data_IF_161111908746
#
_entry.id   IF_161111908746
#
_cell.length_a   1.000
_cell.length_b   1.000
_cell.length_c   1.000
_cell.angle_alpha   90.00
_cell.angle_beta   90.00
_cell.angle_gamma   90.00
#
_symmetry.space_group_name_H-M   'P 1'
#
loop_
_entity.id
_entity.type
_entity.pdbx_description
1 polymer ?
#
# COMPACT_ATOMS: atom_id res chain seq x y z
N UNK A 1 -12.26 -28.24 7.38
CA UNK A 1 -12.95 -27.52 6.33
C UNK A 1 -11.44 -25.94 6.47
N UNK A 2 -11.94 -24.99 7.18
CA UNK A 2 -11.78 -23.87 7.17
C UNK A 2 -10.27 -23.74 7.23
N UNK A 3 -9.26 -24.80 7.99
CA UNK A 3 -7.93 -25.03 7.60
C UNK A 3 -7.28 -25.23 6.03
N UNK A 4 -8.46 -25.93 5.40
CA UNK A 4 -7.88 -26.65 4.31
C UNK A 4 -8.29 -25.45 3.10
N UNK A 5 -9.26 -25.12 3.24
CA UNK A 5 -9.76 -23.59 2.73
C UNK A 5 -8.61 -22.34 2.54
N UNK A 6 -8.43 -22.08 3.92
CA UNK A 6 -7.34 -20.90 4.35
C UNK A 6 -6.12 -21.47 3.55
N UNK A 7 -5.48 -22.74 3.74
CA UNK A 7 -4.42 -23.27 2.93
C UNK A 7 -4.33 -22.82 1.47
N UNK A 8 -5.51 -23.30 1.18
CA UNK A 8 -5.66 -23.67 -0.53
C UNK A 8 -5.67 -21.86 -1.41
N UNK A 9 -6.52 -20.93 -0.49
CA UNK A 9 -6.77 -19.85 -0.91
C UNK A 9 -5.16 -19.05 -0.97
N UNK A 10 -4.36 -19.44 0.26
CA UNK A 10 -3.10 -18.78 0.43
C UNK A 10 -1.73 -19.57 -0.47
N UNK A 11 -2.43 -20.55 -0.95
CA UNK A 11 -1.56 -21.19 -1.46
C UNK A 11 -1.32 -20.74 -3.26
N UNK A 12 -2.80 -20.41 -3.64
CA UNK A 12 -3.29 -19.48 -4.52
C UNK A 12 -2.50 -18.44 -5.05
N UNK A 13 -2.74 -17.77 -3.84
CA UNK A 13 -2.34 -16.24 -3.97
C UNK A 13 -0.89 -16.21 -4.11
N UNK A 14 -0.55 -17.30 -3.11
CA UNK A 14 1.56 -17.29 -3.08
C UNK A 14 1.96 -17.42 -4.56
N UNK A 15 1.20 -18.86 -5.15
CA UNK A 15 2.11 -19.04 -6.83
C UNK A 15 1.52 -17.90 -7.61
N UNK A 16 0.17 -16.92 -7.31
CA UNK A 16 0.07 -15.81 -8.53
C UNK A 16 1.50 -14.80 -8.06
N UNK A 17 1.68 -14.63 -6.90
CA UNK A 17 2.60 -13.84 -6.44
C UNK A 17 4.06 -13.86 -6.93
N UNK A 18 4.36 -15.84 -6.88
CA UNK A 18 5.51 -16.01 -7.98
C UNK A 18 5.23 -15.44 -9.42
N UNK A 19 4.21 -15.73 -9.85
CA UNK A 19 3.77 -15.48 -11.18
C UNK A 19 4.22 -13.80 -11.81
N UNK A 20 3.28 -13.29 -10.84
CA UNK A 20 3.12 -11.93 -10.69
C UNK A 20 5.25 -11.43 -11.22
N UNK A 21 5.70 -12.25 -10.10
CA UNK A 21 7.04 -11.90 -10.26
C UNK A 21 7.85 -11.84 -10.93
N UNK A 22 7.94 -13.13 -11.62
CA UNK A 22 8.44 -13.75 -12.58
C UNK A 22 7.93 -13.12 -14.69
N UNK A 23 6.84 -12.74 -14.05
CA UNK A 23 5.89 -11.99 -14.96
C UNK A 23 6.73 -10.41 -15.54
N UNK A 24 6.77 -9.36 -14.35
CA UNK A 24 6.59 -8.11 -14.71
C UNK A 24 8.30 -7.79 -13.51
N UNK A 25 9.23 -8.27 -13.44
CA UNK A 25 10.80 -8.26 -12.81
C UNK A 25 11.31 -7.78 -13.72
N UNK A 26 11.90 -6.74 -14.15
CA UNK A 26 12.85 -5.99 -15.14
C UNK A 26 14.35 -6.66 -14.97
N UNK A 27 14.79 -7.17 -16.65
CA UNK A 27 15.98 -7.96 -16.13
C UNK A 27 16.82 -7.00 -16.42
N UNK A 28 16.33 -5.73 -16.68
CA UNK A 28 17.46 -4.30 -16.22
C UNK A 28 18.11 -3.95 -14.75
N UNK A 29 17.03 -4.14 -13.91
CA UNK A 29 17.19 -3.65 -12.55
C UNK A 29 15.82 -4.93 -11.44
N UNK A 30 16.76 -5.83 -11.52
CA UNK A 30 16.63 -7.14 -10.76
C UNK A 30 16.46 -6.81 -9.25
N UNK A 31 15.43 -7.42 -8.60
CA UNK A 31 15.39 -7.20 -7.40
C UNK A 31 16.69 -7.26 -6.53
N UNK A 32 17.29 -6.49 -5.78
CA UNK A 32 17.95 -7.35 -4.62
C UNK A 32 17.50 -8.32 -3.74
N UNK A 33 18.75 -9.75 -3.70
CA UNK A 33 18.11 -10.59 -2.87
C UNK A 33 17.66 -10.68 -1.59
N UNK A 34 18.10 -9.81 -1.03
CA UNK A 34 17.44 -9.60 0.72
C UNK A 34 16.23 -9.03 0.25
N UNK A 35 15.99 -8.10 -0.78
CA UNK A 35 14.66 -7.86 -0.87
C UNK A 35 13.74 -8.15 -1.55
N UNK A 36 14.37 -9.35 -2.12
CA UNK A 36 13.09 -10.03 -2.64
C UNK A 36 12.53 -10.89 -1.38
N UNK A 37 13.65 -12.04 -0.49
CA UNK A 37 12.93 -12.46 0.27
C UNK A 37 12.32 -11.66 1.60
N UNK A 38 12.48 -10.13 1.93
CA UNK A 38 11.11 -9.85 2.42
C UNK A 38 10.38 -9.33 1.93
N UNK A 39 9.92 -9.14 0.38
CA UNK A 39 8.95 -9.13 -0.37
C UNK A 39 8.33 -10.14 -0.26
N UNK A 40 8.87 -11.67 -0.37
CA UNK A 40 8.18 -12.44 -0.46
C UNK A 40 7.40 -12.59 1.12
N UNK A 41 8.31 -12.29 1.90
CA UNK A 41 7.99 -12.48 3.20
C UNK A 41 6.47 -12.05 3.69
N UNK A 42 6.61 -10.72 3.55
CA UNK A 42 5.60 -9.89 3.58
C UNK A 42 4.20 -10.10 3.03
N UNK A 43 4.45 -10.36 1.83
CA UNK A 43 3.78 -10.76 0.73
C UNK A 43 2.89 -12.06 1.79
N UNK A 44 3.63 -13.07 1.56
CA UNK A 44 2.77 -14.16 2.52
C UNK A 44 2.29 -13.81 3.76
N UNK A 45 2.58 -12.80 4.50
CA UNK A 45 1.78 -12.13 5.32
C UNK A 45 0.26 -11.43 5.26
N UNK A 46 0.28 -10.97 3.87
CA UNK A 46 -0.87 -10.22 3.72
C UNK A 46 -1.72 -11.07 3.03
N UNK A 47 -1.25 -12.10 2.01
CA UNK A 47 -1.91 -12.98 1.63
C UNK A 47 -2.52 -14.01 2.44
N UNK A 48 -2.19 -14.42 4.07
CA UNK A 48 -2.28 -15.42 5.16
C UNK A 48 -3.70 -13.51 5.80
N UNK A 49 -3.49 -13.24 5.57
CA UNK A 49 -4.82 -12.21 6.23
C UNK A 49 -5.61 -12.09 5.31
N UNK A 50 -6.01 -11.91 4.17
CA UNK A 50 -7.14 -12.37 2.93
C UNK A 50 -7.17 -13.89 3.23
N UNK A 51 -6.87 -15.09 3.50
CA UNK A 51 -7.13 -15.84 3.40
C UNK A 51 -7.71 -16.36 4.76
N UNK A 52 -7.26 -15.46 5.40
CA UNK A 52 -7.87 -16.19 6.88
C UNK A 52 -9.23 -15.13 7.08
N UNK A 53 -9.71 -13.90 6.29
CA UNK A 53 -10.91 -13.53 6.17
C UNK A 53 -11.55 -14.06 5.57
N UNK A 54 -11.13 -14.71 4.50
CA UNK A 54 -11.86 -15.14 3.86
C UNK A 54 -12.36 -16.43 4.48
N UNK A 55 -11.67 -17.35 5.07
CA UNK A 55 -12.01 -18.14 5.83
C UNK A 55 -12.97 -18.64 6.84
N UNK A 56 -13.41 -16.97 7.53
CA UNK A 56 -14.10 -16.70 8.59
C UNK A 56 -15.50 -17.20 8.45
N UNK A 57 -15.85 -17.04 7.20
CA UNK A 57 -17.29 -17.75 7.09
C UNK A 57 -17.64 -19.15 6.97
N UNK A 58 -16.72 -19.86 6.65
CA UNK A 58 -16.22 -21.18 6.54
C UNK A 58 -16.51 -21.96 8.50
N UNK A 59 -15.52 -20.90 9.37
CA UNK A 59 -15.30 -21.31 10.44
C UNK A 59 -16.79 -20.85 11.20
N UNK A 60 -17.56 -20.21 11.01
CA UNK A 60 -19.06 -20.02 11.47
C UNK A 60 -19.98 -21.02 11.05
N UNK A 61 -19.75 -21.53 9.76
CA UNK A 61 -21.03 -22.23 9.44
C UNK A 61 -20.87 -23.87 10.18
N UNK A 62 -19.46 -23.77 10.83
CA UNK A 62 -18.79 -25.29 11.60
C UNK A 62 -19.65 -24.66 13.10
N UNK A 63 -20.30 -23.73 13.37
CA UNK A 63 -21.27 -23.54 14.60
C UNK A 63 -22.62 -23.69 14.87
N UNK A 64 -23.11 -23.88 13.20
CA UNK A 64 -24.61 -24.21 12.76
C UNK A 64 -24.61 -25.54 12.31
N UNK A 65 -25.57 -26.38 13.63
CA UNK A 65 -25.81 -27.37 13.45
C UNK A 65 -26.21 -28.14 12.30
N UNK A 66 -27.40 -27.74 11.47
CA UNK A 66 -27.81 -27.71 10.62
C UNK A 66 -27.06 -27.73 9.17
N UNK A 67 -26.32 -26.93 8.89
CA UNK A 67 -25.35 -26.75 8.05
C UNK A 67 -23.95 -26.68 8.39
N UNK A 68 -23.79 -27.74 9.36
CA UNK A 68 -22.12 -28.09 9.68
C UNK A 68 -20.91 -29.32 8.75
N UNK A 69 -20.30 -28.69 8.10
CA UNK A 69 -19.74 -29.19 6.91
C UNK A 69 -19.07 -29.96 7.67
N UNK A 70 -18.94 -31.08 8.13
CA UNK A 70 -18.53 -32.35 8.62
C UNK A 70 -19.13 -33.32 8.45
N UNK A 71 -20.56 -32.99 9.04
CA UNK A 71 -21.92 -33.64 9.60
C UNK A 71 -23.21 -34.02 8.71
N UNK A 72 -23.22 -32.48 8.04
CA UNK A 72 -24.34 -32.52 7.06
C UNK A 72 -23.53 -31.96 5.98
N UNK A 73 -24.56 -32.98 4.40
CA UNK A 73 -24.24 -32.77 3.31
C UNK A 73 -24.96 -31.54 2.97
N UNK A 74 -25.95 -30.78 2.89
CA UNK A 74 -25.98 -29.38 2.90
C UNK A 74 -24.55 -28.29 3.20
N UNK A 75 -24.15 -28.41 4.67
CA UNK A 75 -22.85 -27.90 4.79
C UNK A 75 -21.93 -27.49 3.99
N UNK A 76 -21.74 -29.52 3.42
CA UNK A 76 -20.26 -29.70 2.31
C UNK A 76 -20.84 -28.85 1.06
N UNK A 77 -22.07 -28.88 0.87
CA UNK A 77 -22.34 -28.53 -0.51
C UNK A 77 -21.92 -26.39 -0.29
N UNK A 78 -22.57 -26.18 1.08
CA UNK A 78 -22.22 -24.66 1.09
C UNK A 78 -20.89 -24.26 0.81
N UNK A 79 -20.04 -25.42 1.69
CA UNK A 79 -18.64 -25.28 1.85
C UNK A 79 -18.02 -24.93 0.52
N UNK A 80 -18.06 -25.68 -0.36
CA UNK A 80 -18.09 -26.07 -1.91
C UNK A 80 -18.44 -25.06 -2.86
N UNK A 81 -19.36 -24.50 -2.47
CA UNK A 81 -19.84 -23.32 -3.47
C UNK A 81 -19.24 -22.17 -2.91
N UNK A 82 -19.67 -21.76 -1.95
CA UNK A 82 -18.54 -20.70 -0.86
C UNK A 82 -17.21 -21.02 -1.44
N UNK A 83 -16.45 -22.16 -1.47
CA UNK A 83 -14.95 -21.98 -1.87
C UNK A 83 -15.12 -21.81 -3.30
N UNK A 84 -15.60 -21.95 -4.19
CA UNK A 84 -15.42 -21.57 -5.60
C UNK A 84 -15.90 -20.49 -5.92
N UNK A 85 -17.11 -19.33 -5.28
CA UNK A 85 -17.58 -18.52 -5.57
C UNK A 85 -15.96 -17.66 -4.52
N UNK A 86 -15.68 -17.61 -3.75
CA UNK A 86 -14.37 -16.97 -3.39
C UNK A 86 -13.52 -17.10 -4.26
N UNK A 87 -12.74 -18.24 -4.77
CA UNK A 87 -11.57 -18.96 -6.02
C UNK A 87 -12.23 -18.00 -7.31
N UNK A 88 -13.39 -17.77 -7.63
CA UNK A 88 -13.38 -17.03 -9.18
C UNK A 88 -13.55 -15.51 -8.69
N UNK A 89 -13.95 -15.35 -7.48
CA UNK A 89 -13.55 -13.91 -6.89
C UNK A 89 -12.19 -13.49 -6.85
N UNK A 90 -11.52 -14.40 -6.36
CA UNK A 90 -9.86 -13.85 -6.06
C UNK A 90 -9.34 -14.49 -7.60
N UNK A 91 -9.31 -14.85 -7.98
CA UNK A 91 -8.69 -15.06 -9.37
C UNK A 91 -8.73 -14.13 -10.20
N UNK A 92 -10.74 -13.61 -10.19
CA UNK A 92 -10.55 -12.36 -11.25
C UNK A 92 -9.80 -11.29 -10.47
N UNK A 93 -9.87 -11.10 -9.65
CA UNK A 93 -9.45 -9.47 -9.12
C UNK A 93 -8.13 -9.61 -9.49
N UNK A 94 -7.08 -10.82 -9.31
CA UNK A 94 -5.67 -11.42 -9.92
C UNK A 94 -5.80 -10.82 -10.88
N UNK A 95 -6.79 -11.47 -11.90
CA UNK A 95 -6.67 -11.50 -13.40
C UNK A 95 -6.53 -9.74 -13.71
N UNK A 96 -7.82 -8.75 -13.01
CA UNK A 96 -7.67 -7.36 -13.43
C UNK A 96 -6.14 -6.76 -12.99
N UNK A 97 -5.34 -7.33 -11.73
CA UNK A 97 -4.72 -6.80 -11.52
C UNK A 97 -3.59 -7.15 -12.22
N UNK A 98 -3.16 -8.07 -13.08
CA UNK A 98 -2.03 -8.47 -13.78
C UNK A 98 -2.08 -7.23 -14.89
N UNK A 99 -3.39 -7.23 -15.36
CA UNK A 99 -3.88 -6.28 -16.29
C UNK A 99 -3.49 -4.69 -16.29
N UNK A 100 -3.66 -4.26 -14.92
CA UNK A 100 -3.93 -3.00 -13.96
C UNK A 100 -2.23 -2.97 -13.86
N UNK A 101 -1.38 -3.95 -14.08
CA UNK A 101 -0.18 -3.54 -13.82
C UNK A 101 0.46 -3.29 -15.11
N UNK A 102 -0.13 -4.24 -15.92
CA UNK A 102 0.67 -4.23 -17.16
C UNK A 102 0.66 -2.69 -17.88
N UNK A 103 -0.60 -2.12 -17.21
CA UNK A 103 -0.68 -0.90 -18.08
C UNK A 103 -0.17 0.47 -17.13
N UNK A 104 -0.38 0.52 -16.11
CA UNK A 104 0.35 1.33 -14.97
C UNK A 104 1.10 1.20 -14.34
N UNK A 105 1.55 -0.24 -14.58
CA UNK A 105 2.70 0.06 -13.24
C UNK A 105 2.65 0.20 -11.98
N UNK A 106 1.08 -0.26 -11.55
CA UNK A 106 0.86 -0.02 -10.55
C UNK A 106 -0.15 -1.23 -9.96
N UNK A 107 -0.15 -1.94 -8.52
CA UNK A 107 -0.79 -2.53 -8.18
C UNK A 107 -2.47 -2.31 -8.41
N UNK A 108 -3.60 -2.81 -8.59
CA UNK A 108 -5.05 -2.93 -8.55
C UNK A 108 -5.42 -1.41 -7.01
N UNK A 109 -5.90 -0.79 -7.05
CA UNK A 109 -6.42 0.23 -6.63
C UNK A 109 -7.51 0.70 -7.09
N UNK A 110 -8.10 1.97 -6.37
CA UNK A 110 -9.69 2.71 -6.15
C UNK A 110 -9.46 3.26 -7.57
N UNK A 111 -8.55 3.63 -8.32
CA UNK A 111 -8.81 4.62 -9.46
C UNK A 111 -9.04 4.08 -10.87
N UNK A 112 -8.76 2.10 -10.26
CA UNK A 112 -9.47 1.59 -11.80
C UNK A 112 -10.93 1.41 -11.75
N UNK A 113 -11.63 1.93 -10.40
CA UNK A 113 -13.04 2.19 -10.22
C UNK A 113 -13.57 3.11 -11.57
N UNK A 114 -12.96 4.25 -11.85
CA UNK A 114 -13.06 5.15 -12.83
C UNK A 114 -13.52 4.37 -14.54
N UNK A 115 -12.61 3.52 -14.41
CA UNK A 115 -13.09 2.77 -15.78
C UNK A 115 -14.32 2.40 -15.79
N UNK A 116 -14.98 1.87 -14.68
CA UNK A 116 -16.76 1.52 -14.66
C UNK A 116 -17.56 2.81 -15.09
N UNK A 117 -17.00 3.94 -14.83
CA UNK A 117 -18.03 5.28 -15.41
C UNK A 117 -18.26 5.27 -16.79
N UNK A 118 -17.25 4.86 -17.56
CA UNK A 118 -18.08 4.85 -18.96
C UNK A 118 -17.46 2.92 -19.71
N UNK A 119 -18.76 2.25 -19.03
CA UNK A 119 -18.57 1.12 -19.04
C UNK A 119 -18.07 0.18 -20.89
N UNK A 120 -19.06 0.85 -21.48
CA UNK A 120 -19.00 0.71 -22.82
C UNK A 120 -17.52 0.45 -23.51
N UNK A 121 -16.86 1.96 -23.39
CA UNK A 121 -15.57 2.06 -23.83
C UNK A 121 -14.74 1.36 -23.11
N UNK A 122 -14.43 1.27 -21.73
CA UNK A 122 -13.74 0.16 -20.88
C UNK A 122 -13.63 -1.65 -21.32
N UNK A 123 -14.90 -1.75 -21.82
CA UNK A 123 -15.21 -3.26 -22.20
C UNK A 123 -14.47 -3.15 -23.49
N UNK A 124 -15.00 -2.44 -24.29
CA UNK A 124 -14.34 -2.54 -25.62
C UNK A 124 -12.96 -2.40 -25.92
N UNK A 125 -12.12 -1.22 -25.43
CA UNK A 125 -10.83 -1.27 -24.97
C UNK A 125 -10.27 -2.98 -24.20
N UNK A 126 -11.32 -2.95 -23.31
CA UNK A 126 -10.24 -4.77 -22.43
C UNK A 126 -10.33 -5.79 -23.91
N UNK A 127 -11.76 -6.06 -24.32
CA UNK A 127 -11.83 -6.96 -25.49
C UNK A 127 -10.71 -6.58 -26.60
N UNK A 128 -10.72 -5.50 -27.16
CA UNK A 128 -9.36 -5.52 -28.34
C UNK A 128 -7.99 -5.99 -27.52
N UNK A 129 -7.75 -5.17 -26.30
CA UNK A 129 -6.12 -5.16 -25.59
C UNK A 129 -6.10 -6.48 -25.18
N UNK A 130 -6.56 -7.53 -24.70
CA UNK A 130 -6.64 -8.48 -23.92
C UNK A 130 -7.31 -9.43 -24.49
N UNK A 131 -6.66 -10.89 -24.38
CA UNK A 131 -7.32 -11.96 -24.97
C UNK A 131 -8.46 -12.58 -24.05
N UNK A 132 -9.25 -11.81 -24.16
CA UNK A 132 -10.37 -12.15 -23.04
C UNK A 132 -11.10 -13.67 -22.83
N UNK A 133 -11.05 -14.23 -24.46
CA UNK A 133 -11.68 -15.30 -24.21
C UNK A 133 -10.41 -16.49 -23.61
N UNK A 134 -9.20 -16.59 -23.95
CA UNK A 134 -8.45 -17.44 -23.58
C UNK A 134 -8.06 -16.95 -22.01
N UNK A 135 -8.57 -16.02 -21.79
CA UNK A 135 -8.34 -15.62 -20.26
C UNK A 135 -9.34 -16.31 -19.37
N UNK A 136 -10.47 -15.91 -20.10
CA UNK A 136 -11.85 -16.71 -19.33
C UNK A 136 -11.55 -17.83 -19.31
N UNK A 137 -11.14 -18.95 -20.27
CA UNK A 137 -10.82 -20.36 -20.64
C UNK A 137 -9.82 -20.90 -19.48
N UNK A 138 -8.70 -19.55 -19.00
CA UNK A 138 -8.08 -20.20 -18.36
C UNK A 138 -8.85 -20.17 -16.71
N UNK A 139 -9.26 -18.85 -16.56
CA UNK A 139 -9.80 -18.39 -15.15
C UNK A 139 -10.70 -19.65 -14.82
N UNK A 140 -12.04 -20.29 -15.83
CA UNK A 140 -12.42 -21.00 -15.56
C UNK A 140 -11.79 -22.45 -15.05
N UNK A 141 -10.70 -22.98 -15.95
CA UNK A 141 -9.57 -24.05 -15.61
C UNK A 141 -9.02 -24.03 -13.69
N UNK A 142 -8.45 -22.80 -13.60
CA UNK A 142 -7.88 -22.42 -12.93
C UNK A 142 -8.96 -22.58 -11.18
N UNK A 143 -10.19 -21.66 -11.29
CA UNK A 143 -11.50 -22.51 -10.13
C UNK A 143 -11.59 -23.96 -10.27
N UNK A 144 -11.74 -24.44 -11.41
CA UNK A 144 -12.62 -25.81 -11.42
C UNK A 144 -11.02 -27.01 -10.43
N UNK A 145 -9.89 -26.99 -11.28
CA UNK A 145 -8.91 -27.37 -10.51
C UNK A 145 -8.47 -27.21 -9.46
N UNK A 146 -8.82 -25.95 -8.43
CA UNK A 146 -8.85 -25.69 -7.01
C UNK A 146 -10.18 -26.29 -6.38
N UNK A 147 -10.86 -26.43 -7.12
CA UNK A 147 -12.17 -26.55 -6.44
C UNK A 147 -12.15 -28.71 -6.76
N UNK A 148 -11.63 -29.23 -6.98
CA UNK A 148 -11.08 -30.54 -7.31
C UNK A 148 -9.78 -30.77 -6.57
N UNK A 149 -8.83 -30.05 -5.99
CA UNK A 149 -7.72 -29.88 -4.90
C UNK A 149 -8.27 -29.40 -3.86
N UNK A 150 -9.54 -28.94 -3.45
CA UNK A 150 -10.73 -28.84 -2.44
C UNK A 150 -10.99 -29.98 -2.24
N UNK A 151 -12.20 -30.90 -2.77
CA UNK A 151 -12.54 -32.15 -2.96
C UNK A 151 -11.47 -32.84 -2.48
N UNK A 152 -10.41 -33.09 -3.18
CA UNK A 152 -9.22 -34.30 -2.77
C UNK A 152 -8.82 -34.03 -1.62
N UNK A 153 -8.19 -32.84 -0.88
CA UNK A 153 -8.11 -32.83 0.46
C UNK A 153 -9.34 -32.56 1.46
N UNK A 154 -10.33 -32.21 1.34
CA UNK A 154 -11.72 -32.63 1.90
C UNK A 154 -12.41 -34.10 2.38
N UNK A 155 -12.00 -34.36 1.33
CA UNK A 155 -12.68 -36.22 1.25
C UNK A 155 -11.87 -37.00 1.98
N UNK A 156 -11.02 -36.28 3.30
CA UNK A 156 -10.35 -37.26 4.09
C UNK A 156 -10.78 -37.45 5.57
N UNK A 157 -11.81 -36.16 5.14
CA UNK A 157 -12.77 -35.59 6.96
C UNK A 157 -13.66 -36.49 6.61
N UNK A 158 -13.57 -37.40 7.88
CA UNK A 158 -14.29 -38.02 8.31
C UNK A 158 -14.90 -37.49 9.97
N UNK A 159 -16.14 -37.58 10.19
CA UNK A 159 -16.92 -37.52 11.46
C UNK A 159 -16.60 -38.65 12.07
N UNK A 160 -15.63 -37.93 13.49
CA UNK A 160 -14.97 -38.92 14.25
C UNK A 160 -16.34 -39.33 15.49
N UNK A 161 -16.96 -40.74 15.65
CA UNK A 161 -18.27 -41.45 15.90
C UNK A 161 -17.59 -41.04 17.76
N UNK A 162 -18.24 -40.67 18.44
CA UNK A 162 -18.34 -40.81 19.93
C UNK A 162 -17.26 -39.69 20.60
N UNK A 163 -16.27 -39.38 20.21
CA UNK A 163 -15.95 -38.49 21.16
C UNK A 163 -16.61 -36.73 21.63
N UNK A 164 -17.03 -37.00 22.79
CA UNK A 164 -17.93 -36.23 23.45
C UNK A 164 -16.75 -35.51 24.22
N UNK A 165 -16.19 -34.72 23.56
CA UNK A 165 -15.17 -33.42 24.02
C UNK A 165 -15.93 -32.74 25.28
N UNK A 166 -15.18 -32.56 26.60
CA UNK A 166 -15.24 -31.90 27.14
C UNK A 166 -15.49 -30.35 27.35
N UNK A 167 -16.26 -29.78 27.95
CA UNK A 167 -16.48 -28.62 27.61
C UNK A 167 -15.35 -27.58 27.48
N UNK A 168 -14.24 -27.82 28.79
CA UNK A 168 -13.18 -26.73 28.62
C UNK A 168 -12.62 -27.45 27.42
N UNK A 169 -11.85 -28.23 27.01
CA UNK A 169 -11.62 -28.75 25.72
C UNK A 169 -12.46 -28.03 24.49
N UNK A 170 -13.69 -28.04 24.09
CA UNK A 170 -14.53 -27.05 23.41
C UNK A 170 -13.73 -25.70 23.30
N UNK A 171 -14.11 -25.13 24.68
CA UNK A 171 -13.51 -23.98 25.22
C UNK A 171 -12.12 -23.41 25.06
N UNK A 172 -11.29 -24.56 25.31
CA UNK A 172 -10.08 -23.95 25.01
C UNK A 172 -10.05 -23.83 23.40
N UNK A 173 -10.39 -25.02 22.66
CA UNK A 173 -10.01 -24.53 21.07
C UNK A 173 -10.88 -23.64 20.61
N UNK A 174 -11.82 -22.91 20.87
CA UNK A 174 -12.75 -22.02 20.55
C UNK A 174 -11.64 -20.46 21.21
N UNK A 175 -11.01 -20.47 21.64
CA UNK A 175 -10.19 -19.71 22.66
C UNK A 175 -9.02 -19.75 21.55
N UNK A 176 -8.06 -20.60 21.56
CA UNK A 176 -7.13 -20.86 20.81
C UNK A 176 -7.21 -20.46 19.22
N UNK A 177 -8.59 -20.85 18.51
CA UNK A 177 -8.51 -20.65 17.34
C UNK A 177 -9.14 -19.19 17.26
N UNK A 178 -9.60 -18.33 18.43
CA UNK A 178 -9.78 -16.85 18.62
C UNK A 178 -8.60 -15.91 18.29
N UNK A 179 -7.50 -16.66 19.09
CA UNK A 179 -6.20 -16.31 19.33
C UNK A 179 -5.33 -16.32 17.72
N UNK A 180 -5.53 -17.60 17.70
CA UNK A 180 -4.59 -17.25 15.91
C UNK A 180 -5.37 -16.80 14.78
N UNK A 181 -6.69 -16.93 14.43
CA UNK A 181 -7.39 -15.73 13.95
C UNK A 181 -6.79 -14.40 14.22
N UNK A 182 -6.62 -14.03 15.24
CA UNK A 182 -6.91 -12.49 15.65
C UNK A 182 -5.11 -12.29 15.46
N UNK A 183 -4.35 -12.70 15.49
CA UNK A 183 -2.84 -12.65 15.56
C UNK A 183 -2.53 -12.71 14.23
N UNK A 184 -3.16 -13.77 12.85
CA UNK A 184 -2.82 -13.85 12.21
C UNK A 184 -3.51 -12.56 11.08
N UNK A 185 -4.36 -12.20 11.35
CA UNK A 185 -5.44 -10.91 10.80
C UNK A 185 -4.76 -9.92 10.96
N UNK A 186 -4.16 -9.51 12.32
CA UNK A 186 -2.98 -9.06 13.51
C UNK A 186 -1.80 -8.39 12.39
N UNK A 187 -1.52 -9.80 11.74
CA UNK A 187 -0.31 -10.07 10.88
C UNK A 187 1.19 -9.75 11.21
N UNK A 188 1.94 -8.72 12.54
CA UNK A 188 3.14 -8.36 13.12
C UNK A 188 2.92 -8.78 14.40
N UNK A 189 3.93 -8.62 14.97
CA UNK A 189 4.05 -8.29 16.72
C UNK A 189 4.91 -7.35 16.81
N UNK A 190 3.60 -6.13 16.89
CA UNK A 190 4.01 -5.06 16.97
C UNK A 190 2.67 -3.98 18.21
N UNK A 191 2.89 -2.66 18.24
CA UNK A 191 1.66 -2.11 18.71
C UNK A 191 0.67 -1.94 17.49
N UNK A 192 0.91 -2.06 16.25
CA UNK A 192 0.35 -1.43 15.24
C UNK A 192 0.43 -2.87 14.51
N UNK A 193 -0.93 -2.93 13.92
CA UNK A 193 -1.62 -4.13 12.54
C UNK A 193 -0.23 -4.39 11.93
N UNK A 194 0.20 -4.64 10.67
CA UNK A 194 0.76 -5.23 9.46
C UNK A 194 -0.19 -4.36 8.59
N UNK A 195 0.35 -3.16 8.19
CA UNK A 195 -0.22 -1.67 7.40
C UNK A 195 0.23 -2.34 5.58
N UNK A 196 -0.37 -1.28 4.48
CA UNK A 196 0.02 -1.58 3.13
C UNK A 196 1.36 -0.72 3.37
N UNK A 197 1.90 0.15 4.20
CA UNK A 197 3.22 0.70 4.08
C UNK A 197 3.81 0.02 4.73
N UNK A 198 3.58 -0.93 5.39
CA UNK A 198 5.18 -1.81 5.75
C UNK A 198 5.65 -2.77 4.56
N UNK A 199 4.87 -2.51 3.42
CA UNK A 199 5.19 -3.36 2.15
C UNK A 199 6.06 -2.60 1.57
N UNK A 200 6.34 -1.33 1.36
CA UNK A 200 7.52 -0.19 0.99
C UNK A 200 8.66 -0.53 1.77
N UNK A 201 9.44 -1.33 1.71
CA UNK A 201 10.30 -1.34 2.63
C UNK A 201 11.81 -1.24 2.14
N UNK A 202 12.06 -1.04 0.70
CA UNK A 202 13.08 -1.35 -0.02
C UNK A 202 12.56 0.55 -0.89
N UNK A 203 14.38 0.76 -1.30
CA UNK A 203 14.43 1.73 -2.21
C UNK A 203 13.91 1.49 -3.87
N UNK A 204 13.95 -0.30 -3.89
CA UNK A 204 13.47 -0.81 -5.50
C UNK A 204 11.67 -0.55 -5.58
N UNK A 205 11.51 -0.05 -6.52
CA UNK A 205 9.93 0.18 -6.04
C UNK A 205 9.39 -1.07 -6.60
N UNK A 206 9.63 -1.98 -7.53
CA UNK A 206 9.08 -3.05 -7.41
C UNK A 206 9.50 -3.81 -6.70
N UNK A 207 9.81 -4.08 -5.67
CA UNK A 207 9.59 -4.79 -4.34
C UNK A 207 8.36 -4.29 -3.66
N UNK A 208 8.23 -3.20 -3.42
CA UNK A 208 6.70 -2.96 -2.82
C UNK A 208 5.51 -3.60 -3.18
N UNK A 209 6.01 -3.24 -4.53
CA UNK A 209 4.97 -3.74 -5.55
C UNK A 209 4.33 -5.03 -5.05
N UNK A 210 5.68 -5.99 -5.62
CA UNK A 210 5.47 -7.85 -5.82
C UNK A 210 5.42 -7.75 -3.91
N UNK A 211 5.55 -7.09 -2.54
CA UNK A 211 4.91 -7.35 -1.31
C UNK A 211 3.44 -7.25 -1.23
N UNK A 212 3.06 -6.03 -1.91
CA UNK A 212 2.04 -6.00 -2.00
C UNK A 212 0.81 -7.28 -2.27
N UNK A 213 -0.36 -7.32 -1.32
CA UNK A 213 -1.96 -8.02 -2.12
C UNK A 213 -2.46 -7.19 -2.58
N UNK A 214 -3.41 -7.67 -3.84
CA UNK A 214 -4.15 -6.22 -4.79
C UNK A 214 -5.06 -5.98 -4.00
N UNK A 215 -5.58 -7.05 -2.95
CA UNK A 215 -7.03 -6.94 -2.74
C UNK A 215 -7.25 -6.23 -1.23
N UNK A 216 -6.18 -6.36 -0.66
CA UNK A 216 -5.97 -5.32 0.70
C UNK A 216 -5.15 -3.97 -0.26
N UNK A 217 -4.70 -3.86 -0.70
CA UNK A 217 -4.20 -2.82 -1.56
C UNK A 217 -5.48 -1.83 -2.22
N UNK A 218 -6.37 -2.92 -3.07
CA UNK A 218 -7.39 -1.99 -3.44
C UNK A 218 -8.82 -1.98 -1.75
N UNK A 219 -9.07 -2.01 -1.43
CA UNK A 219 -9.49 -1.66 -0.23
C UNK A 219 -8.68 -0.65 0.69
N UNK A 220 -7.96 -0.50 1.13
CA UNK A 220 -7.30 0.60 1.44
C UNK A 220 -7.39 1.83 0.53
N UNK A 221 -7.35 1.59 -0.70
CA UNK A 221 -7.30 2.82 -1.91
C UNK A 221 -8.51 3.36 -1.84
N UNK A 222 -10.01 2.66 -1.43
CA UNK A 222 -11.16 3.24 -1.84
C UNK A 222 -11.64 3.99 -0.66
N UNK A 223 -10.68 4.46 0.48
CA UNK A 223 -10.57 5.30 1.28
C UNK A 223 -10.42 6.48 1.05
N UNK A 224 -9.84 6.67 0.19
CA UNK A 224 -9.07 7.63 -0.52
C UNK A 224 -9.73 8.38 -1.79
N UNK A 225 -10.73 7.25 -2.64
CA UNK A 225 -10.99 7.55 -3.81
C UNK A 225 -11.96 9.02 -3.99
N UNK A 226 -12.49 9.35 -3.19
CA UNK A 226 -13.41 10.77 -3.44
C UNK A 226 -12.42 12.16 -3.38
N UNK A 227 -11.30 11.84 -3.01
CA UNK A 227 -10.67 13.60 -2.92
C UNK A 227 -10.89 13.99 -4.16
N UNK A 228 -12.12 14.62 -4.64
CA UNK A 228 -12.36 15.70 -5.47
C UNK A 228 -12.48 17.20 -4.92
N UNK A 229 -11.31 17.85 -5.87
CA UNK A 229 -11.38 19.20 -5.78
C UNK A 229 -12.71 20.35 -5.88
N UNK A 230 -12.79 21.73 -5.54
CA UNK A 230 -13.90 22.22 -6.10
C UNK A 230 -13.36 23.01 -7.51
N UNK A 231 -13.27 22.76 -8.20
CA UNK A 231 -12.62 23.29 -9.29
C UNK A 231 -13.04 24.72 -10.06
N UNK A 232 -14.10 25.33 -9.63
CA UNK A 232 -14.82 27.24 -10.01
C UNK A 232 -13.82 27.41 -8.57
N UNK A 233 -13.78 26.73 -7.22
CA UNK A 233 -12.56 27.38 -6.65
C UNK A 233 -11.49 27.64 -6.33
N UNK A 234 -11.19 26.37 -7.39
CA UNK A 234 -9.60 26.40 -7.96
C UNK A 234 -8.88 27.55 -8.73
N UNK A 235 -9.98 27.77 -9.53
CA UNK A 235 -10.09 29.03 -10.84
C UNK A 235 -9.78 29.77 -10.17
N UNK A 236 -11.30 29.95 -9.03
CA UNK A 236 -10.78 31.50 -8.61
C UNK A 236 -9.81 31.65 -7.57
N UNK A 237 -8.97 31.13 -7.39
CA UNK A 237 -7.74 31.34 -6.61
C UNK A 237 -6.46 31.42 -7.04
N UNK A 238 -6.59 30.38 -8.57
CA UNK A 238 -5.44 30.58 -9.49
C UNK A 238 -4.32 31.44 -9.65
N UNK A 239 -5.21 32.70 -9.51
CA UNK A 239 -3.94 33.90 -9.91
C UNK A 239 -3.17 33.98 -8.74
N UNK A 240 -3.82 34.43 -7.81
CA UNK A 240 -3.29 34.68 -6.29
C UNK A 240 -2.09 33.08 -6.28
N UNK A 241 -2.44 32.09 -6.43
CA UNK A 241 -1.42 30.94 -6.22
C UNK A 241 -0.15 30.72 -7.20
N UNK A 242 -0.64 31.14 -8.71
CA UNK A 242 0.37 31.02 -9.58
C UNK A 242 1.68 32.40 -9.19
N UNK A 243 1.22 33.64 -8.94
CA UNK A 243 1.57 34.97 -9.08
C UNK A 243 2.94 33.88 -7.36
N UNK A 244 2.21 33.51 -6.25
CA UNK A 244 2.53 33.16 -4.70
C UNK A 244 3.82 31.76 -5.30
N UNK A 245 3.76 31.06 -6.56
CA UNK A 245 4.37 30.16 -7.33
C UNK A 245 5.50 30.12 -8.45
N UNK A 246 4.67 32.03 -8.73
CA UNK A 246 6.00 32.34 -9.77
C UNK A 246 5.86 31.22 -10.75
N UNK A 247 4.77 31.32 -11.27
CA UNK A 247 4.91 30.70 -12.74
C UNK A 247 4.90 31.32 -14.00
N UNK A 248 5.69 30.47 -14.90
CA UNK A 248 5.84 31.31 -16.02
C UNK A 248 4.99 31.70 -16.83
N UNK A 249 4.09 30.82 -17.12
CA UNK A 249 2.53 31.24 -18.09
C UNK A 249 1.38 30.82 -17.53
N UNK A 250 0.71 31.41 -16.84
CA UNK A 250 -0.14 31.27 -15.79
C UNK A 250 -1.63 31.08 -16.62
N UNK A 251 -2.08 29.68 -16.28
CA UNK A 251 -3.31 29.24 -17.50
C UNK A 251 -4.32 29.09 -16.51
N UNK A 252 -5.43 29.66 -16.13
CA UNK A 252 -6.36 29.41 -15.41
C UNK A 252 -7.57 28.13 -15.70
N UNK A 253 -7.84 28.44 -17.04
CA UNK A 253 -8.67 27.03 -17.53
C UNK A 253 -7.76 26.01 -17.69
N UNK A 254 -6.59 25.29 -17.70
CA UNK A 254 -5.50 24.15 -17.78
C UNK A 254 -5.29 24.05 -15.90
N UNK A 255 -5.18 24.65 -14.71
CA UNK A 255 -4.71 25.32 -13.62
C UNK A 255 -3.23 24.84 -13.42
N UNK A 256 -2.35 25.19 -14.53
CA UNK A 256 -0.82 25.06 -14.50
C UNK A 256 -0.01 25.71 -13.75
N UNK A 257 0.91 24.92 -12.81
CA UNK A 257 1.69 25.75 -11.86
C UNK A 257 2.91 25.21 -12.27
N UNK A 258 3.25 24.51 -13.69
CA UNK A 258 4.42 24.79 -14.40
C UNK A 258 5.51 25.83 -13.98
N UNK A 259 6.99 25.88 -13.68
CA UNK A 259 7.74 26.76 -13.13
C UNK A 259 9.13 26.00 -13.40
N UNK A 260 9.70 27.09 -14.46
CA UNK A 260 10.89 26.65 -14.99
C UNK A 260 11.99 27.56 -14.67
N UNK A 261 12.78 26.57 -14.41
CA UNK A 261 14.13 28.02 -13.83
C UNK A 261 15.52 27.19 -14.92
N UNK A 262 15.76 28.04 -15.52
CA UNK A 262 17.11 27.81 -16.29
C UNK A 262 18.67 28.10 -15.23
N UNK A 263 19.06 27.09 -15.16
CA UNK A 263 20.19 26.77 -14.07
C UNK A 263 21.55 26.78 -15.05
N UNK A 264 22.42 28.43 -15.19
CA UNK A 264 23.59 28.10 -15.90
C UNK A 264 24.57 27.02 -14.83
N UNK A 265 24.71 25.64 -14.92
CA UNK A 265 25.40 25.15 -14.61
C UNK A 265 27.49 25.48 -14.63
N UNK A 266 27.53 25.81 -13.61
CA UNK A 266 29.47 26.28 -13.83
C UNK A 266 30.09 24.49 -14.13
N UNK A 267 30.31 24.37 -15.36
CA UNK A 267 31.15 23.22 -15.90
C UNK A 267 32.57 22.82 -15.00
N UNK A 268 32.85 23.58 -14.14
CA UNK A 268 34.00 23.81 -13.44
C UNK A 268 33.57 23.28 -11.49
N UNK A 269 32.28 23.16 -11.00
CA UNK A 269 32.18 23.06 -9.86
C UNK A 269 31.48 21.71 -9.81
N UNK A 270 32.10 21.23 -8.41
CA UNK A 270 31.87 19.58 -7.96
C UNK A 270 30.81 19.73 -7.46
N UNK A 271 29.99 18.55 -7.66
CA UNK A 271 29.12 18.54 -7.01
C UNK A 271 28.93 19.10 -5.21
N UNK A 272 28.19 19.40 -4.79
CA UNK A 272 28.43 18.89 -3.16
C UNK A 272 27.69 18.05 -2.38
N UNK A 273 28.55 17.16 -1.66
CA UNK A 273 27.49 16.83 -0.25
C UNK A 273 26.24 17.82 0.21
N UNK A 274 25.25 17.09 0.18
CA UNK A 274 23.76 17.63 0.84
C UNK A 274 23.71 16.98 2.20
N UNK A 275 23.60 18.01 3.37
CA UNK A 275 23.17 17.30 4.51
C UNK A 275 21.88 18.12 4.78
N UNK A 276 21.00 17.65 5.07
CA UNK A 276 19.52 18.25 5.55
C UNK A 276 19.44 17.90 7.14
N UNK A 277 19.27 18.63 8.01
CA UNK A 277 18.98 18.59 9.42
C UNK A 277 17.57 19.03 9.96
N UNK A 278 16.34 18.47 9.49
CA UNK A 278 15.38 18.45 10.50
C UNK A 278 15.31 18.31 12.22
N UNK A 279 15.05 19.53 12.72
CA UNK A 279 14.97 19.44 14.19
C UNK A 279 13.68 19.67 14.66
N UNK A 280 13.18 18.38 15.41
CA UNK A 280 11.96 17.97 15.70
C UNK A 280 11.38 19.13 16.64
N UNK A 281 10.39 19.33 17.03
CA UNK A 281 9.65 20.18 18.09
C UNK A 281 10.49 21.40 18.15
N UNK A 282 11.53 21.80 17.57
CA UNK A 282 12.45 23.26 17.61
C UNK A 282 12.03 24.10 17.27
N UNK A 283 11.30 25.27 17.90
CA UNK A 283 10.39 26.64 17.45
C UNK A 283 11.14 27.61 17.88
N UNK A 284 11.44 28.13 16.98
CA UNK A 284 12.37 29.40 16.99
C UNK A 284 12.51 30.37 18.09
N UNK A 285 11.60 30.40 18.38
CA UNK A 285 12.04 31.23 20.22
C UNK A 285 12.77 29.92 21.23
N UNK A 286 12.94 29.36 20.92
CA UNK A 286 14.48 28.63 21.19
C UNK A 286 15.90 29.30 21.06
N UNK A 287 15.92 29.97 20.11
CA UNK A 287 17.55 29.96 19.78
C UNK A 287 17.37 31.54 20.04
N UNK A 288 18.89 31.74 20.42
CA UNK A 288 19.33 33.21 20.28
C UNK A 288 19.46 34.02 19.19
N UNK A 289 19.70 33.38 17.81
CA UNK A 289 18.88 34.25 16.40
C UNK A 289 17.50 34.84 16.30
N UNK A 290 16.78 34.44 17.79
CA UNK A 290 14.78 34.56 17.80
C UNK A 290 15.41 35.45 19.15
N UNK A 291 15.94 35.91 19.45
CA UNK A 291 16.56 36.69 20.84
C UNK A 291 16.21 36.19 22.46
N UNK A 292 16.07 34.61 22.57
CA UNK A 292 16.19 33.69 23.48
C UNK A 292 17.33 34.53 24.29
N UNK A 293 17.44 35.09 25.51
CA UNK A 293 18.76 35.44 26.83
C UNK A 293 18.94 34.28 27.13
N UNK A 294 18.97 32.83 27.36
CA UNK A 294 19.35 31.76 27.70
C UNK A 294 20.95 30.96 26.88
N UNK A 295 20.97 31.79 25.96
CA UNK A 295 21.86 31.09 24.60
C UNK A 295 22.34 29.82 24.53
N UNK A 296 20.78 29.55 24.65
CA UNK A 296 20.43 27.88 24.06
C UNK A 296 21.10 27.15 22.86
N UNK A 297 21.51 27.78 22.14
CA UNK A 297 22.06 27.42 20.87
C UNK A 297 23.14 28.23 20.20
N UNK A 298 23.97 28.22 21.29
CA UNK A 298 25.48 29.19 20.60
C UNK A 298 26.58 28.26 19.12
N UNK A 299 26.06 26.88 19.13
CA UNK A 299 26.49 26.86 17.84
C UNK A 299 25.60 26.45 16.62
N UNK A 300 24.44 26.52 16.51
CA UNK A 300 23.66 27.09 15.67
C UNK A 300 23.44 28.55 15.31
N UNK A 301 23.81 29.35 16.58
CA UNK A 301 23.47 30.69 16.12
C UNK A 301 25.25 31.17 15.22
N UNK A 302 26.11 30.48 15.69
CA UNK A 302 27.29 30.56 15.13
C UNK A 302 27.30 30.13 13.69
N UNK A 303 26.52 29.06 13.53
CA UNK A 303 26.60 28.58 11.76
C UNK A 303 25.54 29.39 11.33
N UNK A 304 24.53 30.41 12.06
CA UNK A 304 23.86 31.09 10.81
C UNK A 304 24.55 32.39 10.70
N UNK A 305 25.73 32.92 11.51
CA UNK A 305 26.42 33.71 10.99
C UNK A 305 27.42 33.78 10.57
N UNK A 306 27.71 32.13 10.00
CA UNK A 306 28.91 32.27 8.98
C UNK A 306 28.24 31.72 7.70
N UNK A 307 26.86 31.53 7.79
CA UNK A 307 26.06 31.01 6.36
C UNK A 307 24.76 32.22 5.91
N UNK A 308 23.91 31.24 5.30
CA UNK A 308 23.28 31.74 5.01
C UNK A 308 21.83 31.42 6.01
N UNK A 309 21.29 32.83 6.41
CA UNK A 309 20.09 32.65 7.49
C UNK A 309 18.86 32.81 6.68
N UNK A 310 17.73 32.28 6.73
CA UNK A 310 16.64 32.92 6.30
C UNK A 310 15.27 32.99 7.48
N UNK A 311 15.35 34.23 7.45
CA UNK A 311 14.61 34.94 8.75
C UNK A 311 13.51 34.53 8.70
N UNK A 312 12.80 34.34 8.01
CA UNK A 312 11.36 34.50 6.81
C UNK A 312 11.09 32.97 6.27
N UNK A 313 11.48 32.02 6.97
CA UNK A 313 11.38 30.65 6.62
C UNK A 313 10.35 29.92 7.90
N UNK A 314 9.25 29.50 6.99
CA UNK A 314 8.16 28.81 7.87
C UNK A 314 7.94 27.42 7.12
N UNK A 315 7.25 26.91 7.89
CA UNK A 315 7.07 25.17 7.94
C UNK A 315 5.77 25.19 7.21
N UNK A 316 5.43 24.65 6.43
CA UNK A 316 4.07 24.87 5.49
C UNK A 316 2.93 24.33 6.77
N UNK A 317 3.04 23.34 7.36
CA UNK A 317 2.40 22.89 8.55
C UNK A 317 2.80 22.28 9.53
N UNK A 318 2.05 22.50 10.76
CA UNK A 318 2.88 22.24 12.36
C UNK A 318 3.35 20.52 12.60
N UNK A 319 2.08 19.71 11.50
CA UNK A 319 2.81 18.64 12.09
C UNK A 319 3.94 17.73 11.10
N UNK A 320 4.98 17.10 12.02
CA UNK A 320 6.24 16.61 11.38
C UNK A 320 6.37 15.98 10.16
N UNK A 321 4.79 15.16 9.64
CA UNK A 321 4.83 14.51 8.56
C UNK A 321 4.66 14.97 7.08
N UNK A 322 3.36 16.15 7.66
CA UNK A 322 2.96 16.97 6.58
C UNK A 322 4.67 17.68 6.68
N UNK A 323 5.38 18.66 7.56
CA UNK A 323 6.26 19.43 6.57
C UNK A 323 7.42 18.26 5.81
N UNK A 324 7.35 16.98 6.42
CA UNK A 324 8.70 16.42 5.86
C UNK A 324 8.09 15.83 4.32
N UNK A 325 6.38 15.67 4.37
CA UNK A 325 6.06 15.62 3.24
C UNK A 325 5.89 16.70 2.19
N UNK A 326 6.07 17.95 2.59
CA UNK A 326 5.94 19.30 1.38
C UNK A 326 7.69 19.58 1.37
N UNK A 327 8.65 19.07 2.35
CA UNK A 327 9.81 19.19 1.99
C UNK A 327 10.38 18.78 0.92
N UNK A 328 10.13 17.18 1.17
CA UNK A 328 10.21 16.07 -0.11
C UNK A 328 9.97 16.47 -1.40
N UNK A 329 8.30 16.64 -1.48
CA UNK A 329 8.12 17.12 -2.66
C UNK A 329 7.59 18.30 -3.13
N UNK A 330 7.83 19.27 -2.65
CA UNK A 330 7.18 20.68 -2.74
C UNK A 330 6.31 20.72 -2.82
N UNK A 331 4.74 20.05 -2.40
CA UNK A 331 3.87 19.96 -2.32
C UNK A 331 3.37 20.14 -1.17
N UNK A 332 2.40 21.12 -0.43
CA UNK A 332 1.94 21.76 0.33
C UNK A 332 0.95 20.22 0.98
N UNK A 333 0.93 19.83 1.54
CA UNK A 333 0.09 18.69 2.73
C UNK A 333 -1.10 19.65 3.03
N UNK A 334 -2.57 19.32 2.69
CA UNK A 334 -3.53 20.18 3.07
C UNK A 334 -4.76 19.49 3.49
N UNK A 335 -3.99 18.17 3.77
CA UNK A 335 -5.30 17.42 4.20
C UNK A 335 -6.06 17.40 5.50
N UNK A 336 -7.21 17.69 5.89
CA UNK A 336 -7.60 17.98 7.07
C UNK A 336 -7.21 17.05 7.93
N UNK A 337 -7.37 15.71 8.12
CA UNK A 337 -7.61 14.93 9.01
C UNK A 337 -6.66 13.62 8.85
N UNK A 338 -5.55 13.66 7.64
CA UNK A 338 -4.52 12.55 7.93
C UNK A 338 -3.35 13.76 6.71
N UNK A 339 -2.33 12.59 7.35
CA UNK A 339 -1.23 13.17 6.55
C UNK A 339 -1.25 12.55 5.18
N UNK A 340 -0.69 13.57 3.66
CA UNK A 340 -0.81 13.13 2.26
C UNK A 340 -0.05 11.51 2.50
N UNK A 341 1.71 11.47 3.40
CA UNK A 341 1.96 10.44 3.52
C UNK A 341 1.68 8.83 4.10
N UNK A 342 -0.03 9.39 4.31
CA UNK A 342 -0.86 7.80 4.63
C UNK A 342 -2.16 7.55 3.61
N UNK A 343 -1.95 8.37 2.10
CA UNK A 343 -2.55 8.17 1.30
C UNK A 343 -1.81 7.11 0.12
N UNK A 344 -2.22 6.12 -0.60
CA UNK A 344 -1.12 5.50 -0.91
C UNK A 344 -1.47 5.39 -2.74
N UNK A 345 -2.35 6.43 -2.73
CA UNK A 345 -3.05 6.99 -3.75
C UNK A 345 -1.53 7.81 -4.24
N UNK A 346 -1.29 9.08 -3.24
CA UNK A 346 -0.58 10.03 -3.50
C UNK A 346 0.72 9.81 -3.51
N UNK A 347 1.45 8.48 -2.35
CA UNK A 347 2.85 8.61 -1.75
C UNK A 347 3.67 8.30 -2.26
N UNK A 348 3.12 7.62 -3.88
CA UNK A 348 4.57 7.58 -4.72
C UNK A 348 4.53 8.68 -5.71
N UNK A 349 5.22 9.78 -5.44
CA UNK A 349 5.73 10.87 -5.98
C UNK A 349 6.82 11.16 -6.29
N UNK A 350 7.62 11.90 -7.34
CA UNK A 350 8.45 12.53 -7.39
C UNK A 350 9.38 13.78 -6.24
N UNK A 351 10.25 13.08 -5.95
CA UNK A 351 10.91 13.51 -4.50
C UNK A 351 11.90 14.68 -5.09
N UNK A 352 12.67 15.72 -3.76
CA UNK A 352 14.00 16.68 -4.05
C UNK A 352 14.95 15.45 -4.19
N UNK A 353 15.00 14.53 -3.30
CA UNK A 353 15.71 13.29 -3.43
C UNK A 353 16.25 12.61 -4.63
N UNK A 354 15.04 12.60 -5.69
CA UNK A 354 15.53 11.89 -6.99
C UNK A 354 16.35 12.81 -7.46
N UNK A 355 16.34 14.44 -7.77
CA UNK A 355 17.64 15.07 -8.19
C UNK A 355 18.73 14.73 -8.04
N UNK A 356 19.23 13.83 -7.05
CA UNK A 356 20.73 13.32 -6.42
C UNK A 356 21.19 12.12 -7.29
N UNK A 357 20.57 11.69 -8.24
CA UNK A 357 21.10 10.70 -8.94
C UNK A 357 22.79 10.00 -8.89
N UNK A 358 23.32 10.80 -8.65
CA UNK A 358 25.39 10.30 -8.95
C UNK A 358 25.44 10.17 -6.98
N UNK A 359 24.75 11.38 -6.24
CA UNK A 359 24.68 10.75 -4.82
C UNK A 359 24.57 9.29 -4.27
N UNK A 360 25.01 9.22 -3.07
CA UNK A 360 24.55 8.35 -2.13
C UNK A 360 23.72 8.72 -1.28
N UNK A 361 22.61 7.91 -0.84
CA UNK A 361 21.00 8.67 -0.23
C UNK A 361 21.30 7.88 1.08
N UNK A 362 21.22 8.93 2.11
CA UNK A 362 21.01 8.07 3.89
C UNK A 362 19.79 8.75 4.09
N UNK A 363 19.16 8.23 5.08
CA UNK A 363 18.01 8.37 5.53
C UNK A 363 17.46 8.65 6.59
N UNK A 364 18.08 9.29 7.93
CA UNK A 364 18.14 9.11 9.35
C UNK A 364 16.58 9.54 9.95
N UNK A 365 16.32 8.37 10.70
CA UNK A 365 15.08 8.91 11.72
C UNK A 365 14.96 8.69 12.94
N UNK A 366 14.85 9.19 14.19
CA UNK A 366 15.11 9.30 15.65
C UNK A 366 14.24 8.21 16.45
N UNK A 367 13.08 7.96 15.19
CA UNK A 367 12.05 7.52 16.10
C UNK A 367 11.73 5.84 15.48
N UNK A 368 10.34 5.36 14.94
CA UNK A 368 9.80 4.32 14.29
C UNK A 368 10.02 4.77 13.19
N UNK A 369 10.21 4.22 11.98
CA UNK A 369 10.22 4.28 10.54
C UNK A 369 9.22 4.40 9.93
N UNK A 370 8.01 3.48 10.99
CA UNK A 370 6.27 3.15 10.51
C UNK A 370 5.76 4.39 11.04
N UNK A 371 6.20 5.05 11.25
CA UNK A 371 5.40 6.34 12.20
C UNK A 371 4.90 7.08 11.04
N UNK A 372 3.65 7.53 10.34
CA UNK A 372 2.85 8.60 9.73
C UNK A 372 3.99 8.31 8.32
N UNK A 373 4.13 6.81 7.75
CA UNK A 373 4.37 6.15 6.94
C UNK A 373 5.42 7.46 6.42
N UNK A 374 6.60 7.90 7.10
CA UNK A 374 7.61 8.83 6.54
C UNK A 374 9.22 8.27 6.38
N UNK A 375 8.83 7.02 5.85
CA UNK A 375 10.16 6.17 5.34
C UNK A 375 10.21 6.11 4.15
#
# INVERSE_FOLDING_TARGET
>A
YTIKAVLLFLLVQTILRIVFWLRFESPFDPIPGGDLWQAMYLGLKYDLQVSLGLGIPILLLGWIIPIHPVYSETGKRLCFAYTGVVMLGLLSVYAIDFGHYAYLEQRLNATALRFLENLQISATMVWQTYPVITGSVILVLLVYTSLLLFRFVTGYIQPIPGQYSRWYQKTAVVIITFFVVLFGLYGKLSWYPLRWSDAFFSTHAFSGQLATNPILYFFNTLKNKDETFDIPTARASYPLMAEFLGVDRPDPEKLDYVRRFQYNADPGRTEPNVIVIILESFASYKSGLSGNPLNSTPHLDRLASEGHFYKNFYVTQTGTARSIWTFMTGIPDIELNKTSSRNPLIVDQHTIVNAFESHEKFYFLGGSASWANIR
#
